data_IF_466841054440
#
_entry.id   IF_466841054440
#
_cell.length_a   1.000
_cell.length_b   1.000
_cell.length_c   1.000
_cell.angle_alpha   90.00
_cell.angle_beta   90.00
_cell.angle_gamma   90.00
#
_symmetry.space_group_name_H-M   'P 1'
#
loop_
_entity.id
_entity.type
_entity.pdbx_description
1 polymer ?
#
# COMPACT_ATOMS: atom_id res chain seq x y z
N UNK A 1 19.20 23.60 -2.66
CA UNK A 1 20.04 22.73 -1.59
C UNK A 1 18.23 22.00 -0.70
N UNK A 2 19.27 20.62 -0.74
CA UNK A 2 17.78 19.34 0.46
C UNK A 2 18.45 19.40 1.36
N UNK A 3 17.55 20.22 2.11
CA UNK A 3 17.67 20.00 3.53
C UNK A 3 17.59 18.55 4.15
N UNK A 4 18.95 18.29 5.31
CA UNK A 4 18.37 16.69 5.77
C UNK A 4 17.34 16.71 6.31
N UNK A 5 17.04 17.80 6.74
CA UNK A 5 15.09 16.94 7.46
C UNK A 5 13.91 16.96 6.41
N UNK A 6 14.07 17.36 4.97
CA UNK A 6 13.32 17.22 3.99
C UNK A 6 13.49 15.22 3.25
N UNK A 7 14.84 15.42 2.95
CA UNK A 7 15.15 13.77 2.94
C UNK A 7 14.98 12.90 4.19
N UNK A 8 14.66 12.92 5.50
CA UNK A 8 14.58 12.36 6.67
C UNK A 8 13.29 11.75 6.57
N UNK A 9 12.42 13.23 6.53
CA UNK A 9 10.51 12.82 6.51
C UNK A 9 9.90 12.42 5.09
N UNK A 10 10.89 12.27 4.25
CA UNK A 10 10.71 11.30 2.75
C UNK A 10 11.27 10.04 2.86
N UNK A 11 12.24 9.90 3.55
CA UNK A 11 12.32 8.51 3.42
C UNK A 11 11.25 8.14 5.06
N UNK A 12 11.01 8.61 5.76
CA UNK A 12 10.28 8.11 6.62
C UNK A 12 8.56 8.12 6.43
N UNK A 13 8.12 8.96 5.47
CA UNK A 13 6.67 8.45 4.93
C UNK A 13 7.41 7.43 3.55
N UNK A 14 7.89 7.30 2.98
CA UNK A 14 7.94 6.68 2.28
C UNK A 14 8.28 4.72 2.84
N UNK A 15 9.09 4.63 3.96
CA UNK A 15 8.63 3.44 4.35
C UNK A 15 7.28 3.34 4.91
N UNK A 16 6.51 4.05 5.82
CA UNK A 16 5.31 3.72 6.13
C UNK A 16 4.28 3.30 4.92
N UNK A 17 4.87 4.31 3.63
CA UNK A 17 3.05 3.88 2.52
C UNK A 17 4.11 2.57 1.70
N UNK A 18 5.16 2.26 2.32
CA UNK A 18 5.78 1.17 1.53
C UNK A 18 4.71 -0.09 2.00
N UNK A 19 4.19 -0.30 3.43
CA UNK A 19 3.45 -1.30 3.57
C UNK A 19 1.96 -1.40 3.05
N UNK A 20 1.20 0.06 2.69
CA UNK A 20 0.78 -0.15 1.34
C UNK A 20 0.69 -0.40 0.13
N UNK A 21 2.05 -0.29 -0.30
CA UNK A 21 2.60 -0.52 -1.50
C UNK A 21 2.94 -2.05 -1.75
N UNK A 22 3.31 -2.99 -0.61
CA UNK A 22 3.12 -4.40 -0.39
C UNK A 22 1.96 -5.06 -0.34
N UNK A 23 0.70 -4.20 0.28
CA UNK A 23 -0.61 -4.96 0.47
C UNK A 23 -1.35 -4.69 -0.90
N UNK A 24 -0.64 -3.89 -2.04
CA UNK A 24 -1.13 -3.80 -3.16
C UNK A 24 -0.66 -4.55 -3.98
N UNK A 25 0.39 -4.93 -3.89
CA UNK A 25 1.84 -5.86 -4.11
C UNK A 25 0.60 -7.38 -4.48
N UNK A 26 0.78 -7.52 -2.87
CA UNK A 26 -0.61 -8.68 -2.27
C UNK A 26 -1.28 -9.05 -2.97
N UNK A 27 -2.49 -8.10 -2.95
CA UNK A 27 -3.54 -8.28 -3.79
C UNK A 27 -3.71 -8.07 -5.04
N UNK A 28 -3.00 -6.78 -5.93
CA UNK A 28 -2.99 -6.81 -7.52
C UNK A 28 -2.21 -7.49 -8.13
N UNK A 29 -1.33 -7.40 -8.07
CA UNK A 29 -0.38 -8.35 -8.30
C UNK A 29 0.25 -9.79 -8.06
N UNK A 30 -0.23 -10.42 -6.64
CA UNK A 30 -0.40 -11.89 -6.57
C UNK A 30 -1.48 -12.58 -6.79
N UNK A 31 -2.58 -12.09 -6.51
CA UNK A 31 -3.92 -12.45 -6.82
C UNK A 31 -4.80 -11.93 -7.74
N UNK A 32 -3.85 -10.88 -8.67
CA UNK A 32 -4.93 -10.07 -9.26
C UNK A 32 -6.24 -9.70 -8.92
N UNK A 33 -6.50 -9.01 -7.95
CA UNK A 33 -7.83 -8.58 -7.37
C UNK A 33 -7.52 -7.14 -7.69
N UNK A 34 -8.87 -6.73 -8.02
CA UNK A 34 -8.81 -5.16 -7.37
C UNK A 34 -9.67 -4.54 -6.35
N UNK A 35 -8.46 -4.78 -4.90
CA UNK A 35 -9.30 -4.06 -3.84
C UNK A 35 -9.31 -3.12 -4.11
N UNK A 36 -10.49 -2.36 -4.10
CA UNK A 36 -10.83 -0.96 -3.23
C UNK A 36 -11.16 -0.92 -1.79
N UNK A 37 -11.10 -1.99 -1.31
CA UNK A 37 -11.35 -1.50 0.18
C UNK A 37 -10.30 -0.91 1.50
N UNK A 38 -8.82 -0.61 0.36
CA UNK A 38 -7.77 -0.43 0.83
C UNK A 38 -7.41 0.60 1.72
N UNK A 39 -8.48 2.31 0.83
CA UNK A 39 -8.62 3.60 1.68
C UNK A 39 -9.25 3.16 2.92
N UNK A 40 -10.57 2.77 3.13
CA UNK A 40 -11.27 2.62 3.91
C UNK A 40 -10.53 1.81 5.35
N UNK A 41 -9.73 0.48 5.00
CA UNK A 41 -8.62 -0.14 5.94
C UNK A 41 -7.85 0.57 6.59
N UNK A 42 -7.19 1.38 5.09
CA UNK A 42 -6.07 2.37 6.07
C UNK A 42 -6.76 3.37 7.27
N UNK A 43 -7.73 3.93 7.21
CA UNK A 43 -8.15 5.16 7.95
C UNK A 43 -9.20 4.12 9.34
N UNK A 44 -8.94 2.56 8.85
CA UNK A 44 -9.33 1.82 10.06
C UNK A 44 -8.22 1.90 10.90
N UNK A 45 -6.54 1.40 10.42
CA UNK A 45 -5.93 1.35 10.54
C UNK A 45 -5.36 2.55 11.91
N UNK A 46 -5.67 3.70 11.36
CA UNK A 46 -5.30 4.93 12.21
C UNK A 46 -6.35 5.19 13.15
N UNK A 47 -7.63 5.08 12.66
CA UNK A 47 -8.89 5.11 13.96
C UNK A 47 -8.74 4.29 15.20
N UNK A 48 -8.34 3.22 15.06
CA UNK A 48 -8.07 1.76 16.00
C UNK A 48 -6.67 2.04 16.39
N UNK A 49 -5.88 2.33 16.35
CA UNK A 49 -4.22 2.95 16.70
C UNK A 49 -4.57 4.24 17.15
N UNK A 50 -4.88 5.24 16.81
CA UNK A 50 -5.45 6.11 17.79
C UNK A 50 -6.04 6.54 19.06
N UNK A 51 -7.16 5.40 18.90
CA UNK A 51 -8.11 5.13 20.10
C UNK A 51 -7.44 3.93 21.37
N UNK A 52 -6.25 3.17 20.58
CA UNK A 52 -5.81 2.38 21.42
C UNK A 52 -4.66 3.12 22.27
N UNK A 53 -3.88 3.90 21.32
CA UNK A 53 -2.94 5.11 21.74
C UNK A 53 -3.57 5.82 23.00
N UNK A 54 -4.73 6.45 22.78
CA UNK A 54 -5.15 7.19 23.75
C UNK A 54 -5.44 6.64 25.22
N UNK A 55 -6.08 5.45 24.65
CA UNK A 55 -6.27 4.67 25.97
C UNK A 55 -4.84 4.04 26.87
N UNK A 56 -3.36 4.25 26.24
CA UNK A 56 -2.35 4.30 26.98
C UNK A 56 -1.73 2.84 26.28
N UNK A 57 -2.31 2.27 25.50
CA UNK A 57 -1.62 0.98 24.63
C UNK A 57 -1.50 1.47 23.38
N UNK A 58 -0.26 1.76 23.26
CA UNK A 58 0.48 2.42 21.24
C UNK A 58 0.55 0.83 20.93
N UNK A 59 1.17 -0.07 21.44
CA UNK A 59 1.99 -1.38 20.63
C UNK A 59 0.53 -2.31 20.44
N UNK A 60 -0.50 -2.24 21.49
CA UNK A 60 -1.30 -2.48 21.21
C UNK A 60 -2.56 -2.32 20.21
N UNK A 61 -2.27 -1.00 19.69
CA UNK A 61 -3.17 -0.38 18.70
C UNK A 61 -2.61 -1.25 17.57
N UNK A 62 -1.33 -1.33 16.91
CA UNK A 62 -0.98 -2.10 15.72
C UNK A 62 -1.04 -3.30 15.87
N UNK A 63 -1.49 -4.01 16.83
CA UNK A 63 -1.98 -5.43 16.80
C UNK A 63 -3.14 -5.18 16.23
N UNK A 64 -3.88 -4.72 16.90
CA UNK A 64 -5.22 -4.60 16.80
C UNK A 64 -6.10 -4.05 15.34
N UNK A 65 -5.50 -2.78 14.88
CA UNK A 65 -5.47 -2.35 13.58
C UNK A 65 -5.42 -3.25 12.35
N UNK A 66 -3.97 -4.31 12.34
CA UNK A 66 -3.91 -5.56 11.77
C UNK A 66 -5.66 -6.28 11.52
N UNK A 67 -5.63 -7.06 13.04
CA UNK A 67 -7.00 -7.92 13.21
C UNK A 67 -8.10 -7.02 12.56
N UNK A 68 -8.52 -5.87 12.68
CA UNK A 68 -9.38 -5.10 12.35
C UNK A 68 -9.42 -5.15 10.96
N UNK A 69 -8.06 -4.43 9.82
CA UNK A 69 -8.05 -4.67 8.76
C UNK A 69 -8.11 -6.21 7.90
N UNK A 70 -7.90 -6.95 8.92
CA UNK A 70 -7.77 -8.28 8.54
C UNK A 70 -9.52 -8.78 8.46
N UNK A 71 -10.60 -8.15 9.56
CA UNK A 71 -11.67 -8.42 9.37
C UNK A 71 -12.26 -7.88 8.12
N UNK A 72 -11.94 -6.55 7.78
CA UNK A 72 -12.09 -5.75 6.54
C UNK A 72 -12.43 -6.59 5.25
N UNK A 73 -11.07 -7.20 5.18
CA UNK A 73 -10.30 -8.14 4.32
C UNK A 73 -11.36 -8.84 4.14
N UNK A 74 -11.42 -10.13 5.05
CA UNK A 74 -12.40 -10.79 5.19
C UNK A 74 -13.97 -10.75 4.72
N UNK A 75 -14.70 -9.35 5.01
CA UNK A 75 -16.29 -8.90 5.02
C UNK A 75 -16.23 -8.99 3.14
N UNK A 76 -14.62 -7.89 2.26
CA UNK A 76 -14.83 -7.97 1.18
C UNK A 76 -14.76 -9.30 0.21
N UNK A 77 -13.64 -10.47 1.20
CA UNK A 77 -13.65 -11.56 0.23
C UNK A 77 -15.17 -12.42 0.52
N UNK A 78 -15.78 -12.46 1.31
CA UNK A 78 -16.96 -12.91 1.45
C UNK A 78 -18.06 -12.53 0.81
N UNK A 79 -18.48 -11.33 0.27
CA UNK A 79 -18.86 -10.74 -0.41
C UNK A 79 -18.76 -11.25 -1.91
N UNK A 80 -17.29 -10.92 -2.07
CA UNK A 80 -16.65 -11.78 -3.25
C UNK A 80 -16.92 -13.44 -3.85
N UNK A 81 -16.75 -14.21 -2.76
CA UNK A 81 -16.42 -15.28 -2.53
C UNK A 81 -18.07 -16.23 -2.76
N UNK A 82 -18.95 -15.84 -2.01
CA UNK A 82 -20.12 -16.68 -1.52
C UNK A 82 -21.00 -16.00 -1.94
N UNK A 83 -20.90 -14.51 -2.56
CA UNK A 83 -22.34 -13.55 -2.74
C UNK A 83 -22.05 -13.42 -4.27
N UNK A 84 -20.94 -13.61 -4.90
CA UNK A 84 -20.28 -13.46 -5.99
C UNK A 84 -20.56 -12.02 -6.82
N UNK A 85 -20.23 -10.98 -5.85
CA UNK A 85 -20.09 -9.82 -5.96
C UNK A 85 -18.91 -9.80 -6.87
N UNK A 86 -18.72 -8.63 -7.95
CA UNK A 86 -17.60 -7.68 -8.65
C UNK A 86 -16.76 -7.57 -7.46
N UNK A 87 -15.23 -7.88 -7.80
CA UNK A 87 -14.12 -7.56 -6.41
C UNK A 87 -14.49 -5.66 -6.57
N UNK A 88 -14.31 -4.88 -7.32
CA UNK A 88 -14.10 -3.57 -7.33
C UNK A 88 -15.56 -3.14 -6.67
N UNK A 89 -16.75 -3.83 -7.02
CA UNK A 89 -18.03 -3.70 -6.37
C UNK A 89 -17.91 -4.20 -4.69
N UNK A 90 -17.15 -5.16 -4.72
CA UNK A 90 -17.58 -5.68 -3.30
C UNK A 90 -16.07 -4.95 -2.00
N UNK A 91 -14.87 -4.16 -3.18
CA UNK A 91 -14.15 -3.18 -2.33
C UNK A 91 -15.10 -1.80 -2.44
N UNK A 92 -15.73 -1.18 -2.69
CA UNK A 92 -16.49 -0.15 -3.07
C UNK A 92 -17.87 -0.60 -1.95
N UNK A 93 -18.09 -1.47 -1.54
CA UNK A 93 -19.60 -1.39 -0.58
C UNK A 93 -18.74 -1.57 0.35
N UNK A 94 -17.52 -2.51 0.91
CA UNK A 94 -17.05 -2.32 2.44
C UNK A 94 -16.12 -1.06 2.62
N UNK A 95 -15.90 -0.54 1.66
CA UNK A 95 -14.79 0.44 2.20
C UNK A 95 -16.29 1.72 2.82
N UNK A 96 -17.57 1.85 1.69
CA UNK A 96 -18.36 2.78 1.80
C UNK A 96 -18.74 2.51 3.86
N UNK A 97 -19.01 1.12 3.54
CA UNK A 97 -19.43 0.68 5.30
C UNK A 97 -18.11 0.95 6.46
N UNK A 98 -17.21 0.97 5.95
CA UNK A 98 -16.25 1.22 6.97
C UNK A 98 -15.93 2.81 7.45
N UNK A 99 -16.69 3.44 6.24
CA UNK A 99 -16.65 4.96 6.85
C UNK A 99 -17.38 5.10 7.94
N UNK A 100 -18.51 4.26 8.25
CA UNK A 100 -19.19 4.66 9.49
C UNK A 100 -18.42 3.60 10.66
N UNK A 101 -18.01 2.34 10.20
CA UNK A 101 -17.58 1.92 11.62
C UNK A 101 -16.36 2.52 11.69
N UNK A 102 -15.40 3.22 11.10
CA UNK A 102 -14.36 4.56 11.08
C UNK A 102 -14.82 5.35 11.88
N UNK A 103 -15.88 5.85 12.11
CA UNK A 103 -15.95 7.22 12.27
C UNK A 103 -17.01 6.70 14.20
N UNK A 104 -17.22 5.70 14.19
CA UNK A 104 -17.79 4.80 15.64
C UNK A 104 -16.80 4.93 16.61
N UNK A 105 -15.60 4.40 15.74
CA UNK A 105 -14.28 4.24 16.19
C UNK A 105 -13.66 5.41 16.94
N UNK A 106 -13.96 5.97 16.49
CA UNK A 106 -13.52 7.30 16.82
C UNK A 106 -14.22 8.68 17.50
N UNK A 107 -15.70 7.48 17.83
CA UNK A 107 -16.27 8.16 18.25
C UNK A 107 -17.26 9.36 18.15
N UNK A 108 -17.76 9.11 16.62
CA UNK A 108 -17.96 10.13 16.21
C UNK A 108 -17.44 11.61 15.81
N UNK A 109 -16.27 11.45 16.04
CA UNK A 109 -15.41 12.81 15.67
C UNK A 109 -14.74 12.39 14.67
N UNK A 110 -14.36 13.28 13.69
CA UNK A 110 -13.82 13.30 12.26
C UNK A 110 -11.99 13.35 12.15
N UNK A 111 -11.91 13.69 13.59
CA UNK A 111 -10.47 13.58 14.14
C UNK A 111 -10.14 13.52 15.54
N UNK A 112 -9.02 12.55 15.78
CA UNK A 112 -8.86 12.41 17.15
C UNK A 112 -7.24 12.74 17.42
N UNK A 113 -7.15 13.35 18.27
CA UNK A 113 -5.38 14.21 18.27
C UNK A 113 -4.82 13.34 19.75
N UNK A 114 -3.76 12.82 19.51
CA UNK A 114 -3.09 12.52 19.97
C UNK A 114 -1.89 13.13 20.34
N UNK A 115 -2.00 14.60 20.57
CA UNK A 115 -0.66 15.11 20.88
C UNK A 115 0.27 14.99 22.51
N UNK A 116 -0.93 14.64 23.95
CA UNK A 116 -0.58 14.21 25.19
C UNK A 116 -0.70 13.06 25.49
N UNK A 117 -1.17 11.77 24.24
CA UNK A 117 -0.33 10.57 24.36
C UNK A 117 0.59 9.93 23.99
N UNK A 118 1.35 9.02 25.00
CA UNK A 118 2.46 8.26 24.38
C UNK A 118 1.92 7.13 23.17
N UNK A 119 3.36 7.65 22.55
CA UNK A 119 3.24 6.76 20.98
C UNK A 119 4.27 5.81 20.84
N UNK A 120 4.32 5.08 20.48
CA UNK A 120 5.77 4.11 19.76
C UNK A 120 7.03 4.69 19.56
N UNK A 121 6.59 6.17 18.49
CA UNK A 121 7.45 6.87 18.55
C UNK A 121 7.66 7.72 19.78
N UNK A 122 7.14 8.23 20.47
CA UNK A 122 7.65 8.78 21.80
C UNK A 122 8.18 7.92 22.79
N UNK A 123 8.34 6.38 22.68
CA UNK A 123 8.31 5.37 23.43
C UNK A 123 10.14 5.49 22.82
N UNK A 124 10.20 5.34 21.57
CA UNK A 124 11.47 5.03 20.42
C UNK A 124 12.32 6.42 21.18
N UNK A 125 11.91 7.70 21.22
CA UNK A 125 12.57 8.86 21.13
C UNK A 125 13.19 8.90 22.58
N UNK A 126 12.38 8.38 23.90
CA UNK A 126 13.14 7.96 25.37
C UNK A 126 14.49 7.23 25.17
N UNK A 127 13.55 5.92 24.23
CA UNK A 127 15.15 4.73 24.15
C UNK A 127 16.56 5.35 23.16
N UNK A 128 15.88 6.02 22.27
CA UNK A 128 17.56 6.30 21.02
C UNK A 128 17.43 7.54 21.37
N UNK A 129 17.42 8.73 22.22
CA UNK A 129 17.61 10.30 22.66
C UNK A 129 16.93 10.74 21.17
N UNK A 130 16.96 12.16 21.89
CA UNK A 130 16.32 13.30 21.06
C UNK A 130 16.92 13.72 19.86
N UNK A 131 18.95 13.47 20.12
CA UNK A 131 19.47 13.66 18.51
C UNK A 131 19.50 12.66 17.42
N UNK A 132 18.70 11.09 17.65
CA UNK A 132 18.64 9.93 16.85
C UNK A 132 17.53 9.91 15.75
N UNK A 133 17.72 9.82 14.30
CA UNK A 133 16.58 10.04 13.65
C UNK A 133 15.41 8.15 13.98
N UNK A 134 15.19 8.57 14.97
CA UNK A 134 14.01 7.32 15.81
C UNK A 134 13.02 7.05 14.82
N UNK A 135 12.24 8.13 14.57
CA UNK A 135 11.02 8.01 13.44
C UNK A 135 11.69 7.17 12.52
N UNK A 136 12.64 7.51 11.54
CA UNK A 136 12.94 6.89 10.99
C UNK A 136 13.52 5.16 10.98
N UNK A 137 13.95 5.13 12.11
CA UNK A 137 14.14 3.73 12.66
C UNK A 137 12.82 3.20 12.63
N UNK A 138 12.01 3.51 13.48
CA UNK A 138 10.68 2.79 13.47
C UNK A 138 10.17 2.69 12.50
N UNK A 139 9.96 3.52 11.53
CA UNK A 139 9.54 3.27 10.56
C UNK A 139 9.87 2.17 9.89
N UNK A 140 11.62 2.12 9.53
CA UNK A 140 12.21 1.27 8.68
C UNK A 140 12.18 -0.01 9.37
N UNK A 141 11.98 -0.32 10.85
CA UNK A 141 12.09 -1.65 11.42
C UNK A 141 10.31 -2.75 10.79
N UNK A 142 9.49 -1.39 11.68
CA UNK A 142 8.25 -2.05 11.14
C UNK A 142 8.22 -2.53 9.26
N UNK A 143 8.40 -1.72 8.45
CA UNK A 143 8.68 -2.05 7.16
C UNK A 143 9.13 -3.56 6.53
N UNK A 144 10.63 -3.54 7.52
CA UNK A 144 11.12 -4.48 7.39
C UNK A 144 10.90 -5.98 8.03
N UNK A 145 10.25 -5.84 8.81
CA UNK A 145 9.50 -6.72 9.76
C UNK A 145 8.15 -7.44 8.87
N UNK A 146 7.18 -6.09 8.63
CA UNK A 146 6.30 -6.72 7.87
C UNK A 146 6.57 -7.19 6.34
N UNK A 147 7.50 -7.12 5.43
CA UNK A 147 7.89 -7.30 4.43
C UNK A 147 8.54 -8.53 4.56
N UNK A 148 9.44 -8.81 5.65
CA UNK A 148 9.75 -10.40 5.86
C UNK A 148 8.50 -11.09 6.12
N UNK A 149 7.96 -10.77 6.86
CA UNK A 149 6.99 -11.71 7.29
C UNK A 149 5.82 -11.70 5.88
N UNK A 150 5.61 -10.94 5.27
CA UNK A 150 4.66 -10.87 3.99
C UNK A 150 5.49 -12.16 2.92
N UNK A 151 6.84 -12.09 2.96
CA UNK A 151 8.00 -12.75 1.85
C UNK A 151 7.34 -14.35 2.29
N UNK A 152 7.96 -14.34 3.78
CA UNK A 152 8.12 -15.74 4.69
C UNK A 152 6.69 -16.83 4.12
N UNK A 153 5.83 -15.99 4.43
CA UNK A 153 4.18 -16.32 4.29
C UNK A 153 3.42 -16.71 2.53
N UNK A 154 4.12 -15.69 1.44
CA UNK A 154 4.29 -16.37 0.32
C UNK A 154 5.16 -17.41 -0.33
N UNK A 155 5.93 -17.53 0.55
CA UNK A 155 6.95 -18.85 0.80
C UNK A 155 6.04 -20.29 1.11
N UNK A 156 4.77 -20.26 2.13
CA UNK A 156 4.28 -21.00 2.72
C UNK A 156 3.68 -21.60 1.36
N UNK A 157 2.81 -23.06 2.10
CA UNK A 157 1.75 -23.68 0.99
C UNK A 157 1.24 -22.71 0.48
N UNK A 158 -0.01 -22.12 1.82
CA UNK A 158 -0.68 -21.37 1.52
C UNK A 158 -0.78 -19.53 0.27
N UNK A 159 0.50 -19.26 0.55
CA UNK A 159 1.37 -18.30 -0.20
C UNK A 159 1.15 -18.55 -1.36
N UNK A 160 1.62 -20.06 -1.96
CA UNK A 160 1.98 -20.51 -3.28
C UNK A 160 0.76 -20.85 -3.79
N UNK A 161 -0.21 -21.63 -2.78
CA UNK A 161 -1.63 -21.49 -3.27
C UNK A 161 -1.99 -20.16 -3.65
N UNK A 162 -2.04 -19.12 -3.38
CA UNK A 162 -2.05 -17.39 -3.65
C UNK A 162 -2.11 -17.50 -4.90
N UNK A 163 -0.88 -17.49 -4.42
CA UNK A 163 -0.19 -16.94 -6.18
C UNK A 163 -0.56 -18.04 -7.42
N UNK A 164 -0.55 -19.11 -6.93
CA UNK A 164 -1.52 -20.06 -8.15
C UNK A 164 -2.93 -19.82 -8.43
N UNK A 165 -3.23 -19.08 -7.89
CA UNK A 165 -4.96 -18.48 -7.73
C UNK A 165 -4.76 -17.30 -8.32
N UNK A 166 -3.62 -16.35 -8.52
CA UNK A 166 -3.72 -15.53 -8.95
C UNK A 166 -3.54 -15.39 -10.54
N UNK A 167 -2.29 -16.68 -10.70
CA UNK A 167 -2.28 -16.79 -11.98
C UNK A 167 -3.27 -17.67 -13.06
N UNK A 168 -4.26 -18.78 -12.59
CA UNK A 168 -5.45 -19.12 -13.12
C UNK A 168 -5.87 -19.89 -11.95
N UNK A 169 -7.72 -19.23 -11.67
CA UNK A 169 -8.28 -19.75 -10.77
C UNK A 169 -8.89 -20.81 -11.26
N UNK A 170 -9.10 -21.58 -12.30
CA UNK A 170 -9.56 -22.46 -12.69
C UNK A 170 -8.71 -23.69 -12.88
N UNK A 171 -7.24 -23.52 -13.03
CA UNK A 171 -6.52 -24.64 -12.45
C UNK A 171 -6.22 -25.03 -11.49
N UNK A 172 -6.51 -24.07 -10.73
CA UNK A 172 -6.02 -24.28 -9.12
C UNK A 172 -7.55 -25.15 -8.23
N UNK A 173 -8.78 -24.95 -8.82
CA UNK A 173 -9.69 -25.82 -8.90
C UNK A 173 -9.55 -26.94 -9.31
N UNK A 174 -9.41 -27.55 -10.21
CA UNK A 174 -9.22 -28.34 -10.76
C UNK A 174 -7.90 -29.05 -9.85
N UNK A 175 -7.23 -28.81 -9.49
CA UNK A 175 -6.44 -29.24 -8.29
C UNK A 175 -6.70 -29.44 -7.12
N UNK A 176 -8.31 -29.41 -6.93
CA UNK A 176 -8.66 -29.44 -5.44
C UNK A 176 -8.34 -28.19 -4.78
N UNK A 177 -7.96 -27.27 -5.12
CA UNK A 177 -7.50 -26.17 -4.15
C UNK A 177 -9.20 -25.10 -3.74
N UNK A 178 -9.23 -24.80 -2.75
CA UNK A 178 -10.44 -23.82 -2.78
C UNK A 178 -9.97 -22.62 -2.63
N UNK A 179 -10.30 -21.79 -4.08
CA UNK A 179 -9.85 -20.39 -4.49
C UNK A 179 -10.59 -19.41 -3.75
N UNK A 180 -11.63 -19.84 -3.51
CA UNK A 180 -12.36 -19.20 -1.52
C UNK A 180 -11.68 -18.83 -0.98
N UNK A 181 -10.88 -19.85 -0.42
CA UNK A 181 -10.68 -19.57 0.87
C UNK A 181 -8.86 -18.70 0.74
N UNK A 182 -8.17 -19.23 -0.54
CA UNK A 182 -7.12 -18.46 -0.87
C UNK A 182 -7.54 -16.85 -1.34
N UNK A 183 -8.39 -16.51 -1.51
CA UNK A 183 -8.80 -15.40 -1.68
C UNK A 183 -8.90 -14.77 -0.43
N UNK A 184 -9.74 -15.15 0.10
CA UNK A 184 -9.93 -14.86 1.55
C UNK A 184 -9.00 -14.65 2.36
N UNK A 185 -7.99 -15.34 2.30
CA UNK A 185 -6.73 -15.44 3.10
C UNK A 185 -6.27 -14.16 2.72
N UNK A 186 -5.80 -14.07 1.21
CA UNK A 186 -4.69 -12.95 0.68
C UNK A 186 -5.49 -11.67 1.17
N UNK A 187 -7.05 -11.49 0.60
CA UNK A 187 -7.35 -10.22 0.98
C UNK A 187 -7.21 -9.90 2.49
N UNK A 188 -7.50 -10.78 3.55
CA UNK A 188 -7.28 -10.56 4.79
C UNK A 188 -5.84 -9.89 5.00
N UNK A 189 -5.00 -10.97 4.64
CA UNK A 189 -3.48 -10.15 4.75
C UNK A 189 -2.82 -8.78 4.13
N UNK A 190 -3.84 -8.46 2.84
CA UNK A 190 -3.13 -7.37 2.05
C UNK A 190 -3.72 -6.28 3.11
N UNK A 191 -5.53 -6.64 3.73
CA UNK A 191 -5.98 -5.43 4.65
C UNK A 191 -5.35 -5.11 5.88
N UNK A 192 -4.81 -5.93 5.99
CA UNK A 192 -3.66 -5.76 7.60
C UNK A 192 -2.93 -5.15 7.44
N UNK A 193 -1.85 -5.51 6.11
CA UNK A 193 -0.93 -4.77 6.36
C UNK A 193 -1.28 -3.17 6.08
N UNK A 194 -2.35 -2.88 5.21
CA UNK A 194 -2.76 -1.73 5.25
C UNK A 194 -3.50 -0.97 6.21
N UNK A 195 -3.85 -1.42 7.00
CA UNK A 195 -4.49 -0.94 7.94
C UNK A 195 -3.17 -0.74 9.44
N UNK A 196 -2.16 -2.13 9.14
CA UNK A 196 -0.39 -1.46 10.09
C UNK A 196 -0.09 -0.42 9.45
N UNK A 197 -0.15 0.17 7.80
CA UNK A 197 0.65 1.27 7.50
C UNK A 197 -0.69 2.74 7.79
N UNK A 198 -1.74 2.42 8.08
CA UNK A 198 -2.76 3.73 8.86
C UNK A 198 -2.54 3.52 10.11
N UNK A 199 -2.08 2.39 10.84
CA UNK A 199 -1.90 2.59 12.41
C UNK A 199 -0.30 3.62 12.91
N UNK A 200 0.35 2.73 11.90
CA UNK A 200 2.06 3.84 12.10
C UNK A 200 1.92 5.20 11.57
N UNK A 201 1.20 5.29 10.41
CA UNK A 201 0.76 6.82 10.23
C UNK A 201 0.48 7.54 11.25
N UNK A 202 -0.73 7.14 12.06
CA UNK A 202 -1.66 8.20 12.69
C UNK A 202 -0.52 8.57 14.05
N UNK A 203 0.05 7.25 14.82
CA UNK A 203 0.80 7.58 15.60
C UNK A 203 2.35 8.21 15.18
N UNK A 204 2.91 8.32 14.20
CA UNK A 204 3.99 9.42 13.42
C UNK A 204 3.10 10.70 13.60
N UNK A 205 1.74 10.86 12.80
CA UNK A 205 1.25 12.43 12.95
C UNK A 205 0.64 12.79 13.89
N UNK A 206 0.82 11.97 15.15
CA UNK A 206 -0.15 12.38 16.49
C UNK A 206 -1.71 13.28 15.75
N UNK A 207 -2.14 12.36 15.05
CA UNK A 207 -3.52 12.53 14.81
C UNK A 207 -3.97 11.39 13.75
N UNK A 208 -5.69 11.04 13.89
CA UNK A 208 -6.03 10.40 13.26
C UNK A 208 -7.28 11.10 12.50
N UNK A 209 -7.42 11.62 11.46
CA UNK A 209 -8.64 12.01 10.24
C UNK A 209 -9.22 10.94 9.11
N UNK A 210 -10.79 11.39 9.52
CA UNK A 210 -11.42 10.00 8.70
C UNK A 210 -10.95 10.38 7.25
N UNK A 211 -11.15 11.73 6.44
CA UNK A 211 -10.27 11.52 5.20
C UNK A 211 -8.78 11.06 4.98
N UNK A 212 -7.82 10.55 5.83
CA UNK A 212 -6.65 9.93 5.71
C UNK A 212 -6.05 8.56 4.83
N UNK A 213 -7.63 8.01 4.82
CA UNK A 213 -7.21 6.79 3.67
C UNK A 213 -8.07 7.08 2.32
N UNK A 214 -8.36 8.88 1.84
CA UNK A 214 -8.98 8.78 1.31
C UNK A 214 -7.73 8.93 -0.18
N UNK A 215 -7.78 7.82 -1.18
CA UNK A 215 -6.42 7.81 -2.55
C UNK A 215 -5.76 7.47 -2.26
N UNK A 216 -5.61 6.50 -0.71
CA UNK A 216 -4.30 5.44 -0.43
C UNK A 216 -4.02 4.34 -1.71
N UNK A 217 -5.27 4.12 -2.46
CA UNK A 217 -4.72 2.78 -3.72
C UNK A 217 -4.32 3.68 -4.78
N UNK A 218 -4.44 4.86 -4.99
CA UNK A 218 -3.87 5.59 -5.79
C UNK A 218 -2.27 5.53 -5.71
N UNK A 219 -1.67 6.18 -4.40
CA UNK A 219 -0.45 6.13 -4.20
C UNK A 219 0.11 4.76 -4.01
N UNK A 220 -0.37 4.03 -3.25
CA UNK A 220 0.24 2.73 -3.46
C UNK A 220 0.40 1.97 -4.67
N UNK A 221 -1.13 2.15 -5.68
CA UNK A 221 -0.31 1.62 -6.68
C UNK A 221 0.64 2.50 -8.13
N UNK A 222 0.93 3.72 -7.99
CA UNK A 222 1.96 4.78 -8.39
C UNK A 222 2.93 3.99 -7.20
N UNK A 223 3.57 3.56 -6.64
CA UNK A 223 4.78 3.05 -5.82
C UNK A 223 4.36 2.00 -5.99
N UNK A 224 3.68 0.93 -6.55
CA UNK A 224 4.31 -0.23 -6.75
C UNK A 224 4.52 -0.30 -8.46
N UNK A 225 3.98 0.49 -9.12
CA UNK A 225 4.23 0.42 -10.62
C UNK A 225 5.33 1.14 -10.85
N UNK A 226 5.90 2.35 -10.33
CA UNK A 226 7.56 2.61 -10.41
C UNK A 226 8.32 2.05 -9.69
N UNK A 227 8.50 1.32 -8.45
CA UNK A 227 9.01 0.65 -8.57
C UNK A 227 9.37 -1.27 -9.37
N UNK A 228 8.16 -1.22 -10.15
CA UNK A 228 8.00 -2.26 -11.02
C UNK A 228 9.14 -2.11 -12.37
N UNK A 229 8.79 -0.69 -12.70
CA UNK A 229 9.25 -0.08 -14.02
C UNK A 229 10.66 -0.31 -13.56
N UNK A 230 11.45 -0.02 -12.36
CA UNK A 230 12.97 0.71 -12.12
C UNK A 230 13.40 -0.77 -11.79
N UNK A 231 12.82 -1.53 -10.73
CA UNK A 231 13.80 -2.98 -10.43
C UNK A 231 12.86 -4.12 -11.02
N UNK A 232 11.75 -4.37 -11.74
CA UNK A 232 10.76 -5.43 -11.45
C UNK A 232 11.38 -6.43 -12.41
N UNK A 233 12.25 -6.59 -12.91
CA UNK A 233 12.90 -7.87 -13.43
C UNK A 233 13.34 -9.03 -12.32
N UNK A 234 13.24 -9.56 -12.12
CA UNK A 234 13.26 -10.63 -10.56
C UNK A 234 12.27 -11.95 -10.77
N UNK A 235 13.00 -12.49 -9.38
CA UNK A 235 12.18 -13.49 -8.55
C UNK A 235 10.81 -12.40 -7.06
N UNK A 236 10.11 -13.10 -6.38
CA UNK A 236 9.02 -12.12 -5.50
C UNK A 236 9.66 -11.21 -4.77
N UNK A 237 10.94 -11.73 -4.08
CA UNK A 237 11.94 -11.29 -3.39
C UNK A 237 11.86 -9.55 -3.46
N UNK A 238 12.74 -9.92 -5.26
CA UNK A 238 13.15 -8.19 -5.88
C UNK A 238 11.80 -7.54 -6.32
N UNK A 239 10.67 -7.92 -6.47
CA UNK A 239 9.54 -7.47 -6.43
C UNK A 239 8.80 -7.20 -5.48
N UNK A 240 8.89 -7.10 -4.17
CA UNK A 240 8.56 -6.81 -3.40
C UNK A 240 9.28 -6.17 -2.20
N UNK A 241 10.78 -6.21 -2.83
CA UNK A 241 11.74 -4.77 -2.53
C UNK A 241 11.12 -4.00 -3.81
N UNK A 242 11.49 -3.83 -4.42
CA UNK A 242 11.16 -2.83 -5.73
C UNK A 242 9.76 -2.15 -5.06
N UNK A 243 8.40 -2.61 -4.51
CA UNK A 243 7.54 -1.92 -4.59
C UNK A 243 7.97 -1.09 -3.22
N UNK A 244 8.79 -1.64 -2.18
CA UNK A 244 9.24 -0.72 -1.05
C UNK A 244 9.89 0.64 -1.56
N UNK A 245 10.79 0.18 -2.77
CA UNK A 245 11.78 1.70 -3.56
C UNK A 245 11.26 2.12 -3.83
N UNK A 246 9.61 2.09 -4.89
CA UNK A 246 8.87 2.42 -5.43
C UNK A 246 8.10 3.65 -4.60
N UNK A 247 7.71 3.26 -3.26
CA UNK A 247 6.85 3.81 -2.47
C UNK A 247 8.15 5.18 -2.26
N UNK A 248 9.64 4.67 -1.78
CA UNK A 248 10.48 6.02 -1.26
C UNK A 248 10.49 6.98 -2.70
N UNK A 249 10.65 6.08 -3.86
CA UNK A 249 10.87 7.18 -4.76
C UNK A 249 9.55 8.29 -5.27
N UNK A 250 8.62 7.55 -4.77
CA UNK A 250 7.34 8.04 -4.86
C UNK A 250 7.03 9.40 -3.85
N UNK A 251 7.52 9.22 -2.98
CA UNK A 251 7.36 10.24 -1.75
C UNK A 251 8.79 11.21 -1.85
N UNK A 252 9.61 11.25 -2.67
CA UNK A 252 10.97 11.96 -2.68
C UNK A 252 10.07 13.00 -4.24
N UNK A 253 9.14 12.37 -5.25
CA UNK A 253 8.63 13.21 -6.32
C UNK A 253 7.52 14.01 -5.52
N UNK A 254 7.14 13.58 -4.46
CA UNK A 254 5.78 14.54 -3.52
C UNK A 254 6.78 15.87 -2.95
N UNK A 255 7.95 15.31 -1.99
CA UNK A 255 8.42 15.95 -1.39
C UNK A 255 9.14 17.06 -2.27
N UNK A 256 9.79 16.82 -3.40
CA UNK A 256 10.01 18.08 -4.37
C UNK A 256 9.42 18.94 -5.02
N UNK A 257 7.93 18.16 -5.11
CA UNK A 257 6.87 19.19 -5.39
C UNK A 257 6.51 19.96 -4.31
N UNK A 258 6.33 19.86 -3.15
CA UNK A 258 6.09 20.73 -2.12
C UNK A 258 6.68 21.64 -1.65
N UNK A 259 8.31 21.42 -2.36
CA UNK A 259 9.39 22.62 -1.94
C UNK A 259 9.45 23.67 -3.75
N UNK A 260 8.72 22.94 -4.36
CA UNK A 260 8.48 23.81 -5.75
C UNK A 260 7.09 24.91 -5.70
N UNK A 261 6.29 25.44 -4.17
CA UNK A 261 5.96 25.45 -3.64
C UNK A 261 4.23 25.62 -4.10
N UNK A 262 4.14 23.96 -4.88
CA UNK A 262 2.80 23.80 -4.87
C UNK A 262 2.01 23.51 -3.85
N UNK A 263 0.58 24.17 -4.14
CA UNK A 263 -0.35 24.09 -3.00
C UNK A 263 -0.56 22.59 -2.33
N UNK A 264 -0.73 22.34 -1.45
CA UNK A 264 -1.14 21.56 -0.82
C UNK A 264 -2.48 20.76 -1.44
N UNK A 265 -3.17 21.18 -1.44
CA UNK A 265 -4.57 21.11 -2.68
C UNK A 265 -4.34 20.19 -4.08
N UNK A 266 -3.13 21.09 -4.60
CA UNK A 266 -2.98 20.00 -5.82
C UNK A 266 -1.91 18.75 -5.59
N UNK A 267 -1.67 18.21 -4.63
CA UNK A 267 -1.00 17.07 -4.40
C UNK A 267 -1.72 15.70 -5.36
N UNK A 268 -2.94 16.10 -4.81
CA UNK A 268 -4.07 14.56 -5.08
C UNK A 268 -3.51 14.90 -7.04
N UNK A 269 -3.59 15.76 -7.62
CA UNK A 269 -3.64 16.21 -9.01
C UNK A 269 -2.09 15.55 -9.26
N UNK A 270 -1.00 16.69 -8.99
CA UNK A 270 0.17 15.37 -8.98
C UNK A 270 0.27 14.14 -8.70
N UNK A 271 -0.02 13.57 -8.04
CA UNK A 271 -0.27 11.77 -7.73
C UNK A 271 -0.64 11.48 -8.91
N UNK A 272 -2.09 11.80 -9.33
CA UNK A 272 -2.58 11.52 -10.55
C UNK A 272 -2.30 11.49 -11.89
N UNK A 273 -1.23 12.27 -11.69
CA UNK A 273 -0.54 12.40 -13.16
C UNK A 273 0.53 12.12 -13.14
N UNK A 274 1.12 11.98 -12.13
CA UNK A 274 2.63 10.81 -11.61
C UNK A 274 1.91 9.62 -12.16
N UNK A 275 0.93 9.02 -11.46
CA UNK A 275 0.42 7.57 -11.87
C UNK A 275 0.34 7.33 -13.47
N UNK A 276 -0.45 8.53 -13.88
CA UNK A 276 -0.87 8.08 -15.33
C UNK A 276 0.40 8.03 -16.26
N UNK A 277 1.12 8.89 -16.03
CA UNK A 277 2.62 8.77 -16.83
C UNK A 277 3.37 7.36 -16.18
N UNK A 278 2.96 6.96 -14.88
CA UNK A 278 4.13 5.98 -14.68
C UNK A 278 3.29 4.56 -15.56
N UNK A 279 2.15 4.73 -15.66
CA UNK A 279 1.33 3.48 -16.50
C UNK A 279 1.63 3.52 -17.68
N UNK A 280 1.45 4.76 -18.38
CA UNK A 280 1.72 5.03 -19.60
C UNK A 280 3.28 4.91 -20.25
N UNK A 281 4.08 4.49 -19.10
CA UNK A 281 6.18 4.34 -19.87
C UNK A 281 6.17 3.66 -20.37
N UNK A 282 5.61 2.35 -19.69
CA UNK A 282 5.78 0.89 -20.74
C UNK A 282 4.93 0.91 -21.84
N UNK A 283 3.66 1.27 -21.99
CA UNK A 283 2.98 1.20 -23.03
C UNK A 283 3.83 2.37 -24.14
N UNK A 284 4.39 3.53 -24.13
CA UNK A 284 4.79 4.10 -24.79
C UNK A 284 6.27 3.82 -24.97
N UNK A 285 6.63 2.93 -24.66
CA UNK A 285 7.99 2.50 -24.53
C UNK A 285 7.71 1.42 -25.73
N UNK A 286 6.73 0.42 -25.59
CA UNK A 286 6.61 -0.74 -26.41
C UNK A 286 6.02 -0.43 -27.81
N UNK A 287 5.11 1.05 -27.78
CA UNK A 287 4.85 1.44 -29.03
C UNK A 287 5.96 2.03 -29.67
N UNK A 288 6.48 2.83 -29.05
CA UNK A 288 7.87 3.94 -29.77
C UNK A 288 8.87 2.31 -30.34
N UNK A 289 9.22 1.32 -29.61
CA UNK A 289 10.28 -0.01 -30.23
C UNK A 289 9.36 -0.74 -31.28
N UNK A 290 8.01 -0.25 -31.50
CA UNK A 290 7.02 -1.02 -32.35
C UNK A 290 7.47 -0.22 -33.69
N UNK A 291 7.15 1.03 -33.64
CA UNK A 291 7.36 2.13 -34.73
C UNK A 291 8.70 2.28 -35.15
N UNK A 292 9.36 1.94 -34.45
CA UNK A 292 10.99 1.69 -34.66
C UNK A 292 11.54 0.70 -35.93
N UNK A 293 10.82 -0.55 -35.12
CA UNK A 293 10.95 -1.96 -35.57
C UNK A 293 10.24 -1.91 -37.37
N UNK A 294 9.26 -1.15 -37.49
CA UNK A 294 7.99 -1.04 -38.40
C UNK A 294 9.21 0.23 -39.55
N UNK A 295 9.30 1.25 -38.60
CA UNK A 295 10.71 2.05 -39.74
C UNK A 295 11.69 1.70 -39.93
N UNK A 296 12.62 0.84 -39.87
CA UNK A 296 13.86 -0.34 -40.09
C UNK A 296 13.36 -1.24 -41.25
N UNK A 297 12.37 -1.71 -41.25
CA UNK A 297 11.50 -2.81 -42.00
C UNK A 297 11.31 -1.98 -43.67
N UNK A 298 10.72 -0.75 -43.16
CA UNK A 298 10.00 -0.33 -44.60
C UNK A 298 11.37 0.91 -45.19
N UNK A 299 12.83 0.69 -44.73
CA UNK A 299 13.50 1.38 -45.35
C UNK A 299 14.72 -0.14 -45.86
N UNK A 300 14.55 -0.96 -45.03
CA UNK A 300 15.44 -2.27 -45.51
C UNK A 300 14.22 -2.80 -47.11
N UNK A 301 13.53 -2.53 -46.96
CA UNK A 301 12.66 -2.91 -48.70
C UNK A 301 12.84 -2.39 -49.43
N UNK A 302 13.48 -0.61 -49.42
CA UNK A 302 13.62 -0.37 -50.58
C UNK A 302 14.84 -0.05 -51.22
N UNK A 303 15.69 -1.27 -50.70
CA UNK A 303 17.44 -1.49 -51.53
C UNK A 303 17.03 -2.70 -52.18
N UNK A 304 16.17 -3.10 -52.52
CA UNK A 304 16.12 -4.30 -53.33
C UNK A 304 14.73 -4.35 -54.10
N UNK A 305 14.83 -2.80 -54.55
CA UNK A 305 13.88 -2.93 -55.96
C UNK A 305 14.70 -2.22 -56.72
#
# INVERSE_FOLDING_TARGET
MFTLAIVQSALELGFIYALVAMALFLSFRVLNIADMTTDGAFTLGCAVSATAAVAGHPFLGFVLAMLAGACAGFFTAFLQTHLGVPSILAGIITNTGLYTVNLAIMGFSSNVPMLKTETVFTMARALFGEKSPYKLIVAVTVTVVACALLILFLGTRLGLSIRATGDNPDMVRASSINTAFTITVGLCVSNAMTSLSGAVLAQYQKSADINLGTGMVVIGLASLIIGETLFGRGGMWVKAAAAVAGSVIYRFIIALALRANVPSECLKLISAVIVALAIAAPALKKNLALRRRRAVSQKGGKTHA
#
